data_IF_598646299563
#
_entry.id   IF_598646299563
#
_cell.length_a   1.000
_cell.length_b   1.000
_cell.length_c   1.000
_cell.angle_alpha   90.00
_cell.angle_beta   90.00
_cell.angle_gamma   90.00
#
_symmetry.space_group_name_H-M   'P 1'
#
loop_
_entity.id
_entity.type
_entity.pdbx_description
1 polymer ?
#
# COMPACT_ATOMS: atom_id res chain seq x y z
N UNK A 1 -0.97 -13.56 15.22
CA UNK A 1 -0.10 -14.66 15.95
C UNK A 1 -0.58 -15.90 15.68
N UNK A 2 0.55 -17.04 15.01
CA UNK A 2 0.41 -18.52 15.14
C UNK A 2 1.00 -19.19 16.35
N UNK A 3 0.44 -20.06 17.43
CA UNK A 3 1.13 -21.00 18.27
C UNK A 3 -0.04 -22.57 18.05
N UNK A 4 0.72 -23.09 18.16
CA UNK A 4 0.23 -24.95 18.80
C UNK A 4 0.65 -24.85 19.92
N UNK A 5 -0.97 -25.23 21.30
CA UNK A 5 -1.19 -25.48 22.38
C UNK A 5 -0.25 -24.43 22.96
N UNK A 6 0.87 -23.70 23.17
CA UNK A 6 1.18 -22.90 23.76
C UNK A 6 0.26 -21.00 23.90
N UNK A 7 -0.03 -20.74 25.23
CA UNK A 7 -1.25 -20.00 25.44
C UNK A 7 -0.02 -18.62 25.59
N UNK A 8 -0.23 -17.88 24.96
CA UNK A 8 -0.22 -16.61 24.65
C UNK A 8 -1.13 -15.19 24.72
N UNK A 9 -0.49 -13.91 25.54
CA UNK A 9 -1.36 -13.02 25.57
C UNK A 9 -0.54 -11.73 25.10
N UNK A 10 -1.02 -10.67 24.48
CA UNK A 10 -0.91 -9.67 24.30
C UNK A 10 -1.07 -8.60 25.69
N UNK A 11 0.47 -7.86 25.61
CA UNK A 11 0.07 -6.87 26.77
C UNK A 11 0.31 -5.81 26.46
N UNK A 12 -0.24 -4.54 26.88
CA UNK A 12 -0.22 -2.92 26.84
C UNK A 12 0.29 -2.35 28.40
N UNK A 13 1.66 -2.07 28.38
CA UNK A 13 2.06 -1.70 30.14
C UNK A 13 1.80 0.20 30.03
N UNK A 14 0.76 0.24 30.68
CA UNK A 14 0.70 2.02 30.85
C UNK A 14 1.38 2.37 32.28
N UNK A 15 2.17 3.06 32.51
CA UNK A 15 2.70 3.47 33.24
C UNK A 15 3.33 2.68 35.03
N UNK A 16 3.49 1.21 34.53
CA UNK A 16 3.65 -0.05 35.21
C UNK A 16 2.90 -0.59 35.43
N UNK A 17 1.11 -0.18 34.91
CA UNK A 17 -0.10 -1.14 34.88
C UNK A 17 -0.28 -1.50 33.48
N UNK A 18 -0.29 -2.83 33.15
CA UNK A 18 -0.34 -3.59 32.90
C UNK A 18 -1.87 -4.38 32.46
N UNK A 19 -2.49 -4.41 31.35
CA UNK A 19 -3.51 -4.47 30.06
C UNK A 19 -2.95 -5.63 29.85
N UNK A 20 -3.63 -7.29 30.07
CA UNK A 20 -3.60 -8.17 29.24
C UNK A 20 -4.70 -8.69 28.40
N UNK A 21 -4.61 -9.31 26.99
CA UNK A 21 -5.73 -9.96 26.13
C UNK A 21 -6.05 -10.96 27.65
N UNK A 22 -7.10 -11.40 26.67
CA UNK A 22 -7.55 -13.00 26.87
C UNK A 22 -6.08 -13.74 26.38
N UNK A 23 -6.49 -14.75 27.07
CA UNK A 23 -5.02 -15.88 27.01
C UNK A 23 -5.75 -16.49 25.80
N UNK A 24 -5.12 -16.93 24.53
CA UNK A 24 -5.28 -17.63 23.58
C UNK A 24 -4.47 -19.03 23.20
N UNK A 25 -4.86 -20.02 23.19
CA UNK A 25 -4.37 -21.59 22.92
C UNK A 25 -4.23 -21.85 21.84
N UNK A 26 -3.51 -21.39 20.88
CA UNK A 26 -3.41 -21.28 19.23
C UNK A 26 -4.10 -22.55 18.86
N UNK A 27 -4.56 -22.67 17.62
CA UNK A 27 -5.06 -23.97 17.06
C UNK A 27 -3.78 -24.43 15.73
N UNK A 28 -2.52 -23.83 15.59
CA UNK A 28 -2.38 -23.20 14.83
C UNK A 28 -2.20 -23.08 13.89
N UNK A 29 -3.14 -22.01 13.48
CA UNK A 29 -3.68 -21.03 12.81
C UNK A 29 -2.91 -19.91 13.09
N UNK A 30 -3.43 -18.74 11.98
CA UNK A 30 -3.34 -17.27 12.20
C UNK A 30 -4.32 -16.98 12.96
N UNK A 31 -4.12 -16.32 14.25
CA UNK A 31 -5.21 -15.99 14.87
C UNK A 31 -4.95 -14.08 15.56
N UNK A 32 -5.89 -13.21 15.32
CA UNK A 32 -5.28 -12.16 16.22
C UNK A 32 -5.55 -12.04 17.45
N UNK A 33 -5.16 -11.02 18.24
CA UNK A 33 -5.21 -10.73 19.58
C UNK A 33 -5.36 -9.38 19.82
N UNK A 34 -5.89 -8.94 20.28
CA UNK A 34 -6.24 -7.59 20.73
C UNK A 34 -6.11 -7.42 22.78
N UNK A 35 -5.51 -5.99 22.95
CA UNK A 35 -5.84 -5.76 24.03
C UNK A 35 -6.05 -4.34 24.07
N UNK A 36 -6.71 -3.81 24.72
CA UNK A 36 -7.29 -2.29 24.77
C UNK A 36 -7.05 -1.55 25.94
N UNK A 37 -6.50 -0.59 26.19
CA UNK A 37 -5.95 -0.01 27.27
C UNK A 37 -6.60 1.61 27.37
N UNK A 38 -7.19 2.19 28.69
CA UNK A 38 -7.40 3.46 27.93
C UNK A 38 -6.24 4.61 29.31
N UNK A 39 -5.15 4.91 28.55
CA UNK A 39 -4.50 5.70 29.25
C UNK A 39 -5.46 6.90 30.31
N UNK A 40 -4.48 7.43 31.46
CA UNK A 40 -4.48 8.34 31.89
C UNK A 40 -4.00 9.71 31.01
N UNK A 41 -5.19 10.94 31.43
CA UNK A 41 -4.44 12.59 31.28
C UNK A 41 -3.10 12.37 30.84
N UNK A 42 -2.07 11.93 31.44
CA UNK A 42 -0.79 11.97 31.64
C UNK A 42 0.29 10.56 31.91
N UNK A 43 0.31 10.01 30.38
CA UNK A 43 1.37 8.79 30.05
C UNK A 43 2.56 9.13 30.45
N UNK A 44 3.61 8.34 30.93
CA UNK A 44 4.91 8.92 30.73
C UNK A 44 5.60 7.56 30.18
N UNK A 45 4.97 6.21 30.36
CA UNK A 45 5.89 5.27 29.77
C UNK A 45 4.27 4.07 29.20
N UNK A 46 4.73 3.96 28.16
CA UNK A 46 3.78 3.55 26.87
C UNK A 46 4.56 1.87 26.13
N UNK A 47 4.58 0.50 26.64
CA UNK A 47 4.72 -0.54 26.05
C UNK A 47 3.64 -1.40 25.79
N UNK A 48 4.43 -2.27 24.43
CA UNK A 48 3.67 -3.24 24.37
C UNK A 48 3.80 -4.27 23.82
N UNK A 49 3.92 -6.06 24.08
CA UNK A 49 4.47 -7.20 23.92
C UNK A 49 3.56 -8.31 23.99
N UNK A 50 3.88 -9.50 23.68
CA UNK A 50 3.56 -10.87 23.80
C UNK A 50 4.26 -11.04 24.97
N UNK A 51 3.26 -11.89 25.80
CA UNK A 51 4.00 -12.79 26.56
C UNK A 51 3.36 -14.18 26.35
N UNK A 52 4.27 -15.45 26.61
CA UNK A 52 3.74 -16.64 26.76
C UNK A 52 3.46 -17.19 28.22
N UNK A 53 2.62 -18.05 28.27
CA UNK A 53 1.68 -18.14 29.70
C UNK A 53 1.81 -19.98 29.89
N UNK A 54 2.01 -20.20 29.07
CA UNK A 54 2.74 -21.65 29.27
C UNK A 54 3.74 -22.23 29.14
N UNK A 55 4.68 -23.13 29.94
CA UNK A 55 5.72 -23.87 29.55
C UNK A 55 5.94 -24.43 28.44
N UNK A 56 5.66 -24.56 27.27
CA UNK A 56 5.84 -24.97 25.85
C UNK A 56 7.02 -24.19 25.51
N UNK A 57 7.48 -25.51 24.50
CA UNK A 57 8.60 -25.70 23.95
C UNK A 57 7.98 -25.39 22.27
N UNK A 58 7.12 -24.80 21.92
CA UNK A 58 6.47 -24.62 20.50
C UNK A 58 7.04 -23.67 20.23
N UNK A 59 6.75 -22.82 18.83
CA UNK A 59 7.50 -21.57 18.45
C UNK A 59 5.87 -20.69 18.52
N UNK A 60 6.26 -19.74 18.48
CA UNK A 60 4.83 -18.46 18.43
C UNK A 60 5.87 -17.84 17.34
N UNK A 61 4.92 -17.61 16.44
CA UNK A 61 4.78 -16.21 15.09
C UNK A 61 4.47 -15.19 15.04
N UNK A 62 4.73 -13.69 15.71
CA UNK A 62 4.43 -12.52 15.61
C UNK A 62 4.36 -11.94 14.35
N UNK A 63 3.48 -11.55 13.61
CA UNK A 63 3.57 -10.15 12.52
C UNK A 63 3.91 -8.93 13.10
N UNK A 64 4.37 -7.48 12.51
CA UNK A 64 4.76 -6.75 13.01
C UNK A 64 3.63 -6.33 14.35
N UNK A 65 3.43 -5.91 15.56
CA UNK A 65 2.42 -5.44 16.38
C UNK A 65 1.81 -4.34 15.69
N UNK A 66 0.91 -3.72 15.88
CA UNK A 66 0.26 -2.46 15.78
C UNK A 66 -0.19 -1.56 16.50
N UNK A 67 -0.20 -0.38 16.47
CA UNK A 67 -1.00 0.57 17.94
C UNK A 67 -1.62 1.21 17.02
N UNK A 68 -2.89 1.31 17.82
CA UNK A 68 -3.86 1.77 17.57
C UNK A 68 -4.70 2.92 18.28
N UNK A 69 -5.09 3.56 17.66
CA UNK A 69 -5.58 5.01 18.44
C UNK A 69 -7.19 4.87 18.13
N UNK A 70 -7.61 5.43 19.24
CA UNK A 70 -9.43 5.44 18.92
C UNK A 70 -10.51 3.69 19.19
N UNK A 71 -11.54 3.88 18.91
CA UNK A 71 -12.60 2.98 19.06
C UNK A 71 -12.66 2.00 18.25
N UNK A 72 -11.58 1.73 17.22
CA UNK A 72 -11.68 1.23 16.22
C UNK A 72 -10.82 -0.18 16.70
N UNK A 73 -11.37 -0.97 17.43
CA UNK A 73 -10.57 -2.54 18.01
C UNK A 73 -11.22 -3.53 17.10
N UNK A 74 -10.55 -4.65 16.81
CA UNK A 74 -11.13 -5.36 16.07
C UNK A 74 -9.91 -6.14 15.17
N UNK A 75 -9.97 -7.71 15.26
CA UNK A 75 -8.97 -7.44 14.19
C UNK A 75 -8.91 -7.58 12.44
N UNK A 76 -10.13 -6.94 12.46
CA UNK A 76 -10.63 -6.45 11.07
C UNK A 76 -9.65 -4.98 11.36
N UNK A 77 -8.80 -4.97 10.69
CA UNK A 77 -8.32 -3.62 10.02
C UNK A 77 -8.98 -3.59 8.78
N UNK A 78 -10.28 -3.48 9.35
CA UNK A 78 -10.80 -2.83 7.95
C UNK A 78 -10.41 -1.24 7.58
N UNK A 79 -9.13 -1.20 6.62
CA UNK A 79 -9.31 -0.19 5.74
C UNK A 79 -9.26 1.16 6.85
N UNK A 80 -8.71 1.88 7.10
CA UNK A 80 -8.74 3.77 7.50
C UNK A 80 -8.85 4.62 6.31
N UNK A 81 -10.31 4.65 5.77
CA UNK A 81 -9.93 5.58 4.55
C UNK A 81 -9.43 6.51 4.58
N UNK A 82 -8.38 6.39 3.38
CA UNK A 82 -7.52 7.91 3.71
C UNK A 82 -6.04 7.45 3.84
N UNK A 83 -6.02 6.33 4.75
CA UNK A 83 -3.93 6.33 5.30
C UNK A 83 -3.60 5.97 4.36
N UNK A 84 -2.41 6.86 4.04
CA UNK A 84 -1.26 6.47 3.24
C UNK A 84 0.10 5.88 4.00
N UNK A 85 0.33 4.68 3.56
CA UNK A 85 1.08 4.07 3.53
C UNK A 85 2.23 3.60 2.43
N UNK A 86 3.30 4.38 3.04
CA UNK A 86 4.44 4.15 2.43
C UNK A 86 5.71 3.12 2.08
N UNK A 87 5.90 2.09 0.93
CA UNK A 87 6.44 1.36 1.15
C UNK A 87 7.62 0.78 1.47
N UNK A 88 8.25 0.02 1.87
CA UNK A 88 9.80 -0.17 2.33
C UNK A 88 10.63 -0.19 1.12
N UNK A 89 10.37 -0.97 0.13
CA UNK A 89 10.41 -1.20 -1.15
C UNK A 89 9.44 -0.86 -2.31
N UNK A 90 10.32 0.00 -3.62
CA UNK A 90 9.22 0.85 -4.30
C UNK A 90 9.09 -0.65 -5.20
N UNK A 91 7.71 -0.56 -5.49
CA UNK A 91 6.93 -1.57 -7.24
C UNK A 91 7.09 -1.05 -7.80
N UNK A 92 7.61 -2.06 -8.96
CA UNK A 92 7.49 -1.62 -10.38
C UNK A 92 5.62 -2.27 -11.03
N UNK A 93 4.90 -1.45 -11.84
CA UNK A 93 4.47 -1.97 -12.11
C UNK A 93 4.38 -1.62 -13.79
N UNK A 94 4.91 -1.17 -14.27
CA UNK A 94 5.33 -1.15 -15.77
C UNK A 94 7.20 -0.74 -15.57
N UNK A 95 8.15 -1.84 -15.61
CA UNK A 95 9.27 -2.12 -15.51
C UNK A 95 10.36 -1.38 -16.36
N UNK A 96 11.57 -1.07 -16.57
CA UNK A 96 12.13 -0.41 -17.77
C UNK A 96 12.29 -1.95 -18.91
N UNK A 97 13.12 -3.21 -18.18
CA UNK A 97 13.44 -4.61 -19.12
C UNK A 97 12.11 -4.93 -19.60
N UNK A 98 10.77 -4.39 -19.51
CA UNK A 98 9.60 -4.79 -20.15
C UNK A 98 8.30 -4.23 -19.99
N UNK A 99 8.78 -3.04 -21.05
CA UNK A 99 7.39 -1.79 -20.77
C UNK A 99 6.34 -2.01 -21.54
N UNK A 100 5.71 -1.67 -20.78
CA UNK A 100 4.16 -2.21 -21.28
C UNK A 100 3.98 -0.96 -22.33
N UNK A 101 3.06 -1.36 -23.19
CA UNK A 101 2.51 -0.91 -24.51
C UNK A 101 1.90 0.25 -23.75
N UNK A 102 2.27 1.80 -23.90
CA UNK A 102 1.18 3.02 -23.49
C UNK A 102 0.07 3.00 -24.21
N UNK A 103 -0.39 2.21 -24.71
CA UNK A 103 -1.65 2.42 -25.66
C UNK A 103 -2.63 1.38 -24.53
N UNK A 104 -2.46 0.39 -23.49
CA UNK A 104 -3.14 -0.31 -22.72
C UNK A 104 -3.56 1.07 -21.24
N UNK A 105 -4.90 1.31 -22.06
CA UNK A 105 -5.89 2.76 -21.23
C UNK A 105 -5.98 1.90 -19.87
N UNK A 106 -6.39 0.92 -19.57
CA UNK A 106 -6.37 0.67 -17.99
C UNK A 106 -5.17 -0.42 -17.56
N UNK A 107 -4.81 0.04 -16.38
CA UNK A 107 -3.44 -0.54 -15.71
C UNK A 107 -4.15 -1.40 -15.12
N UNK A 108 -3.74 -2.43 -14.60
CA UNK A 108 -4.50 -3.93 -13.65
C UNK A 108 -3.68 -3.90 -12.37
N UNK A 109 -3.51 -2.64 -11.65
CA UNK A 109 -2.31 -2.73 -10.79
C UNK A 109 -1.84 -3.82 -9.94
N UNK A 110 -2.95 -4.89 -9.35
CA UNK A 110 -2.62 -5.74 -8.71
C UNK A 110 -1.51 -6.94 -9.18
N UNK A 111 -2.48 -7.40 -10.87
CA UNK A 111 -1.69 -7.82 -11.55
C UNK A 111 0.09 -7.67 -12.42
N UNK A 112 0.02 -6.32 -12.09
CA UNK A 112 1.09 -5.07 -12.85
C UNK A 112 2.15 -5.64 -11.56
N UNK A 113 1.54 -5.27 -10.19
CA UNK A 113 2.37 -5.76 -9.16
C UNK A 113 2.89 -6.98 -8.78
N UNK A 114 2.31 -8.06 -9.51
CA UNK A 114 2.56 -9.54 -9.15
C UNK A 114 2.21 -9.82 -7.87
N UNK A 115 0.69 -9.20 -7.36
CA UNK A 115 -0.47 -9.23 -6.40
C UNK A 115 0.48 -8.88 -4.84
N UNK A 116 1.46 -7.98 -5.24
CA UNK A 116 2.10 -7.16 -4.38
C UNK A 116 1.81 -5.97 -3.72
N UNK A 117 0.47 -4.82 -4.60
CA UNK A 117 -0.28 -3.91 -4.09
C UNK A 117 -1.70 -4.53 -4.13
N UNK A 118 -2.46 -4.55 -3.14
CA UNK A 118 -3.45 -4.54 -2.94
C UNK A 118 -4.96 -3.88 -4.06
N UNK A 119 -5.95 -4.44 -4.00
CA UNK A 119 -7.24 -3.68 -4.45
C UNK A 119 -7.70 -2.55 -3.69
N UNK A 120 -8.89 -2.23 -3.59
CA UNK A 120 -9.41 -1.07 -2.97
C UNK A 120 -8.56 0.02 -2.52
N UNK A 121 -7.57 0.57 -3.79
CA UNK A 121 -6.65 1.64 -3.09
C UNK A 121 -7.62 3.02 -3.69
N UNK A 122 -7.55 3.94 -2.76
CA UNK A 122 -7.67 5.41 -3.27
C UNK A 122 -7.21 5.85 -4.72
N UNK A 123 -5.46 6.46 -4.29
CA UNK A 123 -4.49 6.61 -5.00
C UNK A 123 -3.20 5.84 -5.01
N UNK A 124 -1.99 5.65 -5.80
CA UNK A 124 -1.33 5.10 -5.78
C UNK A 124 0.08 6.40 -6.29
N UNK A 125 1.15 6.62 -4.88
CA UNK A 125 2.20 7.45 -5.31
C UNK A 125 3.57 6.74 -6.16
N UNK A 126 3.22 7.51 -7.58
CA UNK A 126 4.22 6.86 -8.38
C UNK A 126 5.29 7.89 -8.86
N UNK A 127 6.53 7.43 -9.45
CA UNK A 127 6.80 8.47 -10.24
C UNK A 127 6.97 7.39 -11.79
N UNK A 128 6.68 8.49 -12.57
CA UNK A 128 6.88 7.92 -14.10
C UNK A 128 7.34 8.21 -14.76
N UNK A 129 8.38 7.99 -15.57
CA UNK A 129 8.98 8.02 -16.59
C UNK A 129 8.42 7.69 -18.24
N UNK A 130 9.25 8.26 -18.98
CA UNK A 130 8.97 8.35 -20.85
C UNK A 130 9.72 9.00 -21.30
N UNK A 131 10.18 8.49 -22.25
CA UNK A 131 10.99 8.77 -23.51
C UNK A 131 10.47 8.49 -24.82
N UNK A 132 10.68 10.89 -25.02
CA UNK A 132 10.11 10.64 -26.20
C UNK A 132 11.01 10.78 -27.50
N UNK A 133 11.38 9.87 -28.56
CA UNK A 133 12.55 9.89 -29.43
C UNK A 133 12.05 10.23 -30.61
N UNK A 134 10.50 10.08 -31.42
CA UNK A 134 9.87 10.01 -32.38
C UNK A 134 8.74 11.32 -32.26
N UNK A 135 8.14 11.74 -31.39
CA UNK A 135 6.93 12.34 -31.64
C UNK A 135 7.05 13.99 -32.23
N UNK A 136 6.17 14.38 -32.91
CA UNK A 136 6.41 15.39 -33.86
C UNK A 136 5.64 17.22 -32.77
N UNK A 137 5.04 16.70 -31.94
CA UNK A 137 4.36 17.21 -31.04
C UNK A 137 4.57 17.13 -29.84
N UNK A 138 3.90 18.02 -28.43
CA UNK A 138 3.75 17.80 -27.40
C UNK A 138 3.17 16.86 -26.88
N UNK A 139 3.44 15.38 -26.94
CA UNK A 139 2.29 13.83 -26.34
C UNK A 139 2.60 13.76 -25.55
N UNK A 140 2.09 12.88 -24.53
CA UNK A 140 2.00 12.48 -23.34
C UNK A 140 1.13 11.87 -22.62
N UNK A 141 1.14 11.12 -21.50
CA UNK A 141 0.41 10.66 -20.64
C UNK A 141 -0.44 11.16 -19.13
N UNK A 142 -1.30 10.97 -19.57
CA UNK A 142 -2.41 11.67 -18.04
C UNK A 142 -3.51 10.95 -17.53
N UNK A 143 -3.39 10.52 -16.13
CA UNK A 143 -3.69 9.19 -15.82
C UNK A 143 -5.17 9.91 -14.99
N UNK A 144 -5.86 8.94 -14.88
CA UNK A 144 -7.30 9.26 -14.34
C UNK A 144 -7.62 8.15 -13.47
N UNK A 145 -9.01 8.00 -12.58
CA UNK A 145 -9.50 7.24 -11.90
C UNK A 145 -10.70 6.35 -11.98
N UNK A 146 -11.16 6.80 -13.66
CA UNK A 146 -12.43 6.18 -14.15
C UNK A 146 -11.85 6.55 -15.92
N UNK A 147 -12.92 5.42 -16.26
CA UNK A 147 -12.94 5.10 -17.57
C UNK A 147 -13.61 6.37 -18.50
N UNK A 148 -14.24 7.55 -17.89
CA UNK A 148 -14.64 8.74 -18.50
C UNK A 148 -14.01 9.92 -18.89
N UNK A 149 -12.73 9.79 -17.81
CA UNK A 149 -11.55 10.37 -18.14
C UNK A 149 -11.84 12.25 -17.42
N UNK A 150 -12.53 12.05 -16.88
CA UNK A 150 -13.22 13.75 -16.19
C UNK A 150 -11.79 14.32 -15.27
N UNK A 151 -11.15 13.56 -14.46
CA UNK A 151 -10.61 13.74 -13.62
C UNK A 151 -8.88 13.66 -13.69
N UNK A 152 -8.31 14.52 -13.99
CA UNK A 152 -6.33 13.82 -14.07
C UNK A 152 -5.95 14.59 -13.08
N UNK A 153 -4.83 13.66 -12.69
CA UNK A 153 -4.13 12.83 -11.26
C UNK A 153 -2.80 13.58 -11.39
N UNK A 154 -2.56 12.39 -12.35
CA UNK A 154 -0.69 12.72 -13.02
C UNK A 154 -0.61 13.18 -13.99
N UNK A 155 0.13 14.09 -15.25
CA UNK A 155 0.32 14.17 -16.03
C UNK A 155 1.47 14.72 -16.63
N UNK A 156 1.98 14.13 -17.54
CA UNK A 156 3.62 13.76 -18.10
C UNK A 156 3.45 14.47 -19.57
N UNK A 157 3.84 15.50 -19.75
CA UNK A 157 3.97 15.94 -20.98
C UNK A 157 5.39 16.16 -21.66
N UNK A 158 6.35 15.08 -21.97
CA UNK A 158 7.44 15.27 -22.47
C UNK A 158 7.17 16.38 -23.68
N UNK A 159 8.41 17.57 -24.20
CA UNK A 159 8.58 18.15 -25.11
C UNK A 159 9.12 17.55 -26.48
N UNK A 160 8.31 17.62 -27.69
CA UNK A 160 9.28 17.45 -28.95
C UNK A 160 10.68 17.00 -29.30
N UNK A 161 11.01 15.88 -29.17
CA UNK A 161 12.72 15.63 -29.07
C UNK A 161 13.82 16.04 -27.80
N UNK A 162 12.57 16.03 -26.78
CA UNK A 162 13.33 15.80 -25.36
C UNK A 162 13.06 14.47 -25.02
N UNK A 163 14.31 13.75 -24.53
CA UNK A 163 14.85 12.36 -24.67
C UNK A 163 14.04 11.53 -23.34
N UNK A 164 13.90 12.52 -22.81
CA UNK A 164 13.33 12.05 -21.37
C UNK A 164 12.71 12.71 -20.16
N UNK A 165 11.44 12.31 -19.63
CA UNK A 165 10.44 13.42 -18.53
C UNK A 165 10.37 12.51 -17.46
N UNK A 166 10.13 12.87 -16.73
CA UNK A 166 10.32 12.34 -15.23
C UNK A 166 8.74 13.86 -14.62
N UNK A 167 7.93 12.50 -14.04
CA UNK A 167 6.88 13.31 -13.11
C UNK A 167 6.34 12.55 -12.39
N UNK A 168 6.38 12.72 -11.07
CA UNK A 168 6.08 11.81 -9.70
C UNK A 168 4.49 12.27 -8.60
N UNK A 169 4.01 11.38 -8.18
CA UNK A 169 2.81 12.22 -7.57
C UNK A 169 1.58 11.26 -7.49
N UNK A 170 0.26 11.81 -7.11
CA UNK A 170 -0.41 10.88 -6.89
C UNK A 170 -1.31 10.35 -8.19
N UNK A 171 -1.40 9.37 -8.37
CA UNK A 171 -2.36 8.80 -9.21
C UNK A 171 -3.47 7.49 -8.75
N UNK A 172 -4.64 8.51 -9.03
CA UNK A 172 -6.15 7.73 -8.72
C UNK A 172 -6.49 6.95 -9.01
N UNK A 173 -7.21 5.71 -8.31
CA UNK A 173 -7.35 4.50 -9.06
C UNK A 173 -9.12 4.18 -9.11
N UNK A 174 -9.25 3.48 -9.89
CA UNK A 174 -10.89 2.82 -9.58
C UNK A 174 -11.15 2.38 -8.33
N UNK A 175 -12.32 1.86 -7.94
CA UNK A 175 -13.21 0.87 -7.11
C UNK A 175 -11.80 -0.65 -6.96
N UNK A 176 -11.61 -1.29 -8.04
CA UNK A 176 -11.07 -2.11 -8.28
C UNK A 176 -9.84 -1.82 -8.17
N UNK A 177 -8.94 -0.74 -7.98
CA UNK A 177 -7.64 -0.62 -7.85
C UNK A 177 -6.66 -0.30 -9.01
N UNK A 178 -7.57 -0.12 -9.70
CA UNK A 178 -7.23 0.12 -11.75
C UNK A 178 -6.50 1.44 -11.83
N UNK A 179 -5.63 2.04 -12.60
CA UNK A 179 -5.11 3.11 -13.37
C UNK A 179 -5.91 2.91 -14.69
N UNK A 180 -6.51 4.25 -15.49
CA UNK A 180 -7.00 4.91 -16.04
C UNK A 180 -5.96 5.47 -16.66
N UNK A 181 -5.22 5.43 -18.03
CA UNK A 181 -4.35 6.37 -18.71
C UNK A 181 -5.08 6.75 -20.41
N UNK A 182 -4.50 8.04 -20.30
CA UNK A 182 -4.72 8.48 -21.62
C UNK A 182 -3.41 8.97 -22.27
N UNK A 183 -3.42 8.74 -23.32
CA UNK A 183 -2.15 8.84 -24.45
C UNK A 183 -2.69 10.24 -25.14
N UNK A 184 -2.15 11.67 -25.42
CA UNK A 184 -2.52 12.48 -26.29
C UNK A 184 -2.01 12.60 -27.32
N UNK A 185 -2.25 11.35 -28.40
CA UNK A 185 -1.87 11.33 -29.60
C UNK A 185 -0.67 10.44 -29.90
N UNK A 186 -0.19 9.47 -29.57
CA UNK A 186 0.99 8.60 -30.11
C UNK A 186 0.41 7.71 -30.68
N UNK A 187 -0.13 7.54 -32.23
CA UNK A 187 0.02 6.40 -33.27
C UNK A 187 1.49 5.13 -33.05
N UNK A 188 1.77 4.67 -31.53
CA UNK A 188 2.52 4.43 -31.54
C UNK A 188 4.04 5.01 -31.11
N UNK A 189 4.31 5.29 -30.58
CA UNK A 189 5.41 4.91 -29.41
C UNK A 189 5.93 6.14 -28.21
N UNK A 190 5.01 5.77 -27.34
CA UNK A 190 6.07 6.23 -26.00
C UNK A 190 7.03 5.00 -25.19
N UNK A 191 8.20 5.46 -25.87
CA UNK A 191 9.18 4.21 -25.53
C UNK A 191 9.71 4.57 -23.80
N UNK A 192 10.40 3.40 -23.61
CA UNK A 192 10.65 3.63 -22.12
C UNK A 192 10.00 4.25 -21.34
N UNK A 193 8.37 3.49 -21.20
CA UNK A 193 7.45 4.03 -20.06
C UNK A 193 7.64 3.34 -18.89
N UNK A 194 8.10 4.17 -18.09
CA UNK A 194 8.16 3.20 -16.49
C UNK A 194 7.28 3.98 -16.04
N UNK A 195 7.15 2.68 -14.70
CA UNK A 195 6.33 3.29 -13.54
C UNK A 195 6.44 2.39 -11.96
N UNK A 196 6.79 3.23 -11.35
CA UNK A 196 7.53 2.86 -9.70
C UNK A 196 6.52 3.62 -8.78
N UNK A 197 6.14 2.42 -7.80
CA UNK A 197 5.02 3.12 -6.75
C UNK A 197 5.70 3.11 -5.35
N UNK A 198 5.96 4.07 -4.70
CA UNK A 198 6.56 4.14 -3.52
C UNK A 198 5.38 4.53 -2.59
N UNK A 199 4.33 4.45 -2.54
CA UNK A 199 2.98 4.68 -1.57
C UNK A 199 1.56 4.02 -1.71
N UNK A 200 0.85 3.91 -1.52
CA UNK A 200 -0.30 3.87 -0.90
C UNK A 200 -1.13 4.26 -0.59
N UNK A 201 -2.53 4.83 -0.85
CA UNK A 201 -3.30 5.52 -0.21
C UNK A 201 -4.78 4.69 -0.02
N UNK A 202 -5.09 4.17 1.16
CA UNK A 202 -6.15 3.27 1.24
C UNK A 202 -7.66 4.23 1.01
N UNK A 203 -8.32 3.40 0.37
CA UNK A 203 -10.09 4.11 0.40
C UNK A 203 -10.67 3.78 1.32
#
# INVERSE_FOLDING_TARGET
>A
MQTTNAGAQLYISVDGTETLSTAHTGTGTYECLESTTTPNNITRHFRTGVTVTTSSTDRIWVSQPMLTFGGNTGCNYAIRPGEIVWLEKQVDIAPKDSPLAADDVVLNVEILSNLVLPKDIAALYGAVTVENSSITSAHGITFYNNSSFDTGYLTILPAVNNIKANSSGWIGTDRNGDIFQRITEADDTLSAYEIHISGINLR
#
